data_IF_011926640574
#
_entry.id   IF_011926640574
#
_cell.length_a   1.000
_cell.length_b   1.000
_cell.length_c   1.000
_cell.angle_alpha   90.00
_cell.angle_beta   90.00
_cell.angle_gamma   90.00
#
_symmetry.space_group_name_H-M   'P 1'
#
loop_
_entity.id
_entity.type
_entity.pdbx_description
1 polymer ?
#
# COMPACT_ATOMS: atom_id res chain seq x y z
N UNK A 1 43.91 -41.36 -18.19
CA UNK A 1 44.30 -40.29 -17.40
C UNK A 1 43.81 -39.14 -17.77
N UNK A 2 42.49 -38.26 -17.30
CA UNK A 2 42.32 -37.14 -16.91
C UNK A 2 43.13 -35.65 -17.19
N UNK A 3 42.85 -34.66 -17.41
CA UNK A 3 41.64 -33.88 -17.63
C UNK A 3 41.97 -32.83 -18.58
N UNK A 4 41.89 -31.78 -19.16
CA UNK A 4 40.36 -31.03 -18.27
C UNK A 4 39.79 -30.29 -19.51
N UNK A 5 38.41 -30.23 -19.65
CA UNK A 5 37.72 -29.66 -20.40
C UNK A 5 37.73 -27.85 -19.94
N UNK A 6 38.49 -27.15 -20.81
CA UNK A 6 37.97 -25.58 -20.30
C UNK A 6 37.08 -25.24 -20.92
N UNK A 7 36.49 -25.38 -19.96
CA UNK A 7 34.88 -24.45 -19.49
C UNK A 7 35.24 -22.72 -19.61
N UNK A 8 34.89 -22.27 -20.25
CA UNK A 8 34.96 -20.94 -20.71
C UNK A 8 33.70 -20.51 -19.74
N UNK A 9 33.00 -20.41 -18.72
CA UNK A 9 32.43 -20.12 -17.99
C UNK A 9 31.56 -19.05 -18.91
N UNK A 10 30.23 -19.75 -19.51
CA UNK A 10 29.19 -18.86 -19.47
C UNK A 10 29.09 -18.01 -18.24
N UNK A 11 28.54 -16.71 -18.69
CA UNK A 11 28.48 -15.84 -17.68
C UNK A 11 26.41 -16.31 -17.77
N UNK A 12 26.39 -17.26 -16.43
CA UNK A 12 25.15 -17.26 -16.24
C UNK A 12 24.93 -16.45 -15.66
N UNK A 13 23.84 -15.73 -16.05
CA UNK A 13 23.42 -14.40 -15.81
C UNK A 13 22.94 -14.15 -14.31
N UNK A 14 23.46 -13.54 -13.35
CA UNK A 14 23.15 -13.64 -12.24
C UNK A 14 21.45 -13.65 -11.95
N UNK A 15 21.00 -14.80 -11.51
CA UNK A 15 19.88 -15.64 -11.17
C UNK A 15 19.20 -14.57 -10.20
N UNK A 16 19.22 -13.40 -9.79
CA UNK A 16 18.88 -12.29 -9.11
C UNK A 16 17.45 -11.80 -9.23
N UNK A 17 16.94 -12.15 -10.53
CA UNK A 17 16.26 -11.36 -11.16
C UNK A 17 14.87 -12.07 -10.96
N UNK A 18 14.43 -13.07 -10.73
CA UNK A 18 13.78 -14.35 -10.26
C UNK A 18 12.49 -13.09 -9.48
N UNK A 19 12.70 -13.64 -8.12
CA UNK A 19 12.51 -12.22 -7.25
C UNK A 19 13.15 -12.03 -6.14
N UNK A 20 14.13 -10.51 -6.90
CA UNK A 20 14.64 -10.01 -5.52
C UNK A 20 14.29 -9.24 -4.60
N UNK A 21 15.00 -10.05 -3.32
CA UNK A 21 14.65 -9.85 -2.29
C UNK A 21 13.51 -10.64 -1.54
N UNK A 22 13.30 -11.74 -2.37
CA UNK A 22 11.59 -12.51 -1.81
C UNK A 22 10.66 -11.59 -1.88
N UNK A 23 10.55 -10.83 -2.83
CA UNK A 23 9.59 -10.09 -2.97
C UNK A 23 9.24 -8.85 -1.80
N UNK A 24 10.47 -8.58 -2.25
CA UNK A 24 10.88 -7.07 -1.09
C UNK A 24 10.83 -7.59 0.31
N UNK A 25 10.60 -8.76 0.86
CA UNK A 25 9.60 -9.56 2.03
C UNK A 25 8.33 -9.68 1.58
N UNK A 26 7.44 -9.22 1.24
CA UNK A 26 6.37 -8.73 1.53
C UNK A 26 5.01 -9.56 -0.03
N UNK A 27 5.94 -10.91 0.12
CA UNK A 27 5.28 -11.76 -0.94
C UNK A 27 5.63 -13.32 -1.15
N UNK A 28 5.33 -13.78 -1.80
CA UNK A 28 5.77 -15.33 -2.15
C UNK A 28 6.53 -15.05 -3.69
N UNK A 29 7.40 -15.68 -3.80
CA UNK A 29 8.19 -15.70 -5.30
C UNK A 29 7.88 -17.15 -5.45
N UNK A 30 6.47 -17.10 -6.62
CA UNK A 30 6.32 -18.14 -7.57
C UNK A 30 7.44 -18.95 -8.58
N UNK A 31 7.97 -19.66 -9.00
CA UNK A 31 8.29 -20.34 -10.08
C UNK A 31 8.53 -20.06 -11.10
N UNK A 32 7.79 -19.40 -11.36
CA UNK A 32 7.29 -18.20 -12.80
C UNK A 32 8.26 -17.21 -12.52
N UNK A 33 8.48 -16.45 -11.08
CA UNK A 33 9.52 -15.08 -11.35
C UNK A 33 8.50 -13.90 -11.13
N UNK A 34 6.96 -14.38 -11.10
CA UNK A 34 6.19 -13.57 -10.45
C UNK A 34 5.94 -13.67 -8.65
N UNK A 35 6.00 -12.39 -8.16
CA UNK A 35 5.54 -12.22 -6.79
C UNK A 35 4.15 -12.25 -6.96
N UNK A 36 3.76 -12.99 -5.66
CA UNK A 36 2.22 -13.03 -5.16
C UNK A 36 1.92 -12.55 -4.07
N UNK A 37 1.77 -10.54 -4.29
CA UNK A 37 1.56 -9.84 -2.58
C UNK A 37 0.71 -10.45 -1.59
N UNK A 38 1.46 -10.66 -0.10
CA UNK A 38 0.60 -10.47 0.72
C UNK A 38 -0.36 -9.00 0.76
N UNK A 39 -1.30 -9.12 1.64
CA UNK A 39 -2.67 -8.26 1.97
C UNK A 39 -1.62 -6.18 2.57
N UNK A 40 -2.10 -5.64 1.45
CA UNK A 40 -1.53 -4.43 1.91
C UNK A 40 -0.43 -3.96 0.68
N UNK A 41 0.39 -5.20 -0.15
CA UNK A 41 1.24 -4.83 -1.12
C UNK A 41 0.87 -4.87 -2.33
N UNK A 42 1.43 -3.98 -3.15
CA UNK A 42 1.70 -4.61 -4.49
C UNK A 42 2.32 -4.19 -5.49
N UNK A 43 2.73 -4.17 -6.63
CA UNK A 43 3.50 -3.87 -7.81
C UNK A 43 4.19 -5.70 -7.83
N UNK A 44 5.32 -5.05 -8.54
CA UNK A 44 5.43 -6.68 -9.33
C UNK A 44 7.04 -7.24 -8.83
N UNK A 45 7.37 -6.43 -7.72
CA UNK A 45 8.42 -7.10 -6.63
C UNK A 45 7.78 -6.50 -5.03
N UNK A 46 6.55 -6.72 -4.75
CA UNK A 46 5.56 -6.24 -3.56
C UNK A 46 6.16 -5.23 -3.23
N UNK A 47 6.63 -4.23 -3.67
CA UNK A 47 7.42 -2.90 -3.02
C UNK A 47 6.09 -1.91 -2.81
N UNK A 48 5.60 -1.89 -3.45
CA UNK A 48 4.55 -0.59 -3.27
C UNK A 48 3.14 -1.19 -2.44
N UNK A 49 3.51 -0.73 -1.21
CA UNK A 49 2.23 -0.85 -0.10
C UNK A 49 0.77 0.42 -0.75
N UNK A 50 -0.17 -0.92 -0.50
CA UNK A 50 -1.58 -0.65 -0.71
C UNK A 50 -1.80 0.39 0.41
N UNK A 51 -2.73 1.75 0.08
CA UNK A 51 -3.41 2.32 0.65
C UNK A 51 -4.71 1.94 1.29
N UNK A 52 -5.10 1.91 2.63
CA UNK A 52 -6.06 1.14 3.41
C UNK A 52 -7.58 1.45 2.47
N UNK A 53 -8.09 0.94 1.75
CA UNK A 53 -9.51 0.75 1.51
C UNK A 53 -9.50 1.63 0.38
N UNK A 54 -8.03 2.30 -0.54
CA UNK A 54 -7.97 2.95 -1.64
C UNK A 54 -8.10 4.48 -0.92
N UNK A 55 -8.18 4.86 0.15
CA UNK A 55 -8.80 5.98 0.69
C UNK A 55 -9.78 6.46 0.68
N UNK A 56 -11.04 5.64 0.61
CA UNK A 56 -12.08 5.74 0.33
C UNK A 56 -12.31 6.47 -0.87
N UNK A 57 -11.43 6.59 -1.73
CA UNK A 57 -11.41 7.77 -3.17
C UNK A 57 -11.66 9.04 -2.70
N UNK A 58 -11.43 9.49 -1.57
CA UNK A 58 -11.08 10.75 -0.87
C UNK A 58 -10.13 11.04 -0.63
N UNK A 59 -9.26 11.15 -1.13
CA UNK A 59 -7.92 11.17 -0.88
C UNK A 59 -6.76 10.43 -2.01
N UNK A 60 -5.63 10.93 -1.54
CA UNK A 60 -4.26 10.54 -2.58
C UNK A 60 -3.75 9.31 -1.76
N UNK A 61 -3.49 8.64 -2.49
CA UNK A 61 -2.40 7.25 -2.06
C UNK A 61 -0.95 7.77 -1.95
N UNK A 62 0.18 7.87 -0.66
CA UNK A 62 1.49 8.17 -0.89
C UNK A 62 2.09 7.26 -0.23
N UNK A 63 2.75 6.40 -0.43
CA UNK A 63 3.78 5.32 0.05
C UNK A 63 2.94 4.68 1.22
N UNK A 64 1.69 4.17 1.16
CA UNK A 64 0.68 3.39 1.74
C UNK A 64 -0.11 4.44 2.72
N UNK A 65 0.42 5.56 2.71
CA UNK A 65 -0.80 6.56 3.69
C UNK A 65 -1.79 7.36 2.84
N UNK A 66 -2.80 7.77 3.32
CA UNK A 66 -3.57 8.32 2.51
C UNK A 66 -3.60 9.71 2.97
N UNK A 67 -3.16 10.81 1.82
CA UNK A 67 -3.69 12.08 2.20
C UNK A 67 -5.43 12.38 1.65
N UNK A 68 -5.53 12.94 2.91
CA UNK A 68 -6.95 13.26 2.59
C UNK A 68 -7.52 14.36 1.98
N UNK A 69 -8.24 14.41 0.84
CA UNK A 69 -9.35 15.71 0.34
C UNK A 69 -9.85 16.72 1.79
N UNK A 70 -9.83 18.04 1.44
CA UNK A 70 -10.77 18.63 2.84
C UNK A 70 -11.99 18.03 3.44
N UNK A 71 -11.97 18.12 4.48
CA UNK A 71 -13.48 17.85 5.21
C UNK A 71 -13.26 16.01 5.57
N UNK A 72 -12.37 15.76 4.86
CA UNK A 72 -12.23 13.94 5.38
C UNK A 72 -10.99 13.51 6.18
N UNK A 73 -10.94 12.57 6.71
CA UNK A 73 -10.01 12.50 8.14
C UNK A 73 -9.23 10.82 8.36
N UNK A 74 -8.63 10.44 9.21
CA UNK A 74 -7.83 9.03 9.52
C UNK A 74 -7.79 8.35 8.21
N UNK A 75 -7.16 7.11 9.01
CA UNK A 75 -6.25 6.36 8.15
C UNK A 75 -6.46 6.37 6.80
N UNK A 76 -7.68 5.92 6.11
CA UNK A 76 -8.79 5.65 4.87
C UNK A 76 -9.37 7.09 4.27
N UNK A 77 -9.16 8.07 4.96
CA UNK A 77 -10.06 9.24 4.54
C UNK A 77 -11.86 8.64 4.36
N UNK A 78 -11.82 8.20 5.37
CA UNK A 78 -13.49 7.37 6.04
C UNK A 78 -13.80 8.83 6.94
N UNK A 79 -13.53 9.46 7.70
CA UNK A 79 -14.09 9.98 8.83
C UNK A 79 -14.52 11.86 8.19
N UNK A 80 -15.74 11.42 8.03
CA UNK A 80 -16.08 13.34 7.36
C UNK A 80 -16.18 13.92 8.63
N UNK A 81 -15.07 15.54 8.77
CA UNK A 81 -15.33 16.43 9.58
C UNK A 81 -16.79 17.43 8.89
N UNK A 82 -17.48 18.11 10.27
CA UNK A 82 -18.29 19.01 9.85
C UNK A 82 -17.68 20.35 10.02
N UNK A 83 -17.76 21.35 8.84
CA UNK A 83 -17.74 23.00 9.62
C UNK A 83 -17.54 23.26 10.85
N UNK A 84 -16.54 23.75 11.19
CA UNK A 84 -16.07 24.17 12.68
C UNK A 84 -16.09 23.17 13.63
N UNK A 85 -16.01 21.78 13.26
CA UNK A 85 -16.07 20.79 14.15
C UNK A 85 -17.59 20.71 15.00
N UNK A 86 -19.02 21.40 14.34
CA UNK A 86 -20.22 21.66 14.85
C UNK A 86 -20.09 22.46 16.10
N UNK A 87 -19.51 23.63 16.06
CA UNK A 87 -18.27 24.68 17.01
C UNK A 87 -18.42 23.68 18.50
N UNK A 88 -17.88 22.56 18.25
CA UNK A 88 -17.91 21.49 19.67
C UNK A 88 -19.50 21.83 20.36
N UNK A 89 -20.44 21.74 19.97
CA UNK A 89 -21.90 21.83 20.08
C UNK A 89 -22.35 20.51 19.99
N UNK A 90 -21.74 19.80 19.15
CA UNK A 90 -22.30 18.41 18.57
C UNK A 90 -21.76 17.61 18.01
N UNK A 91 -21.82 16.64 17.17
CA UNK A 91 -21.02 15.64 16.93
C UNK A 91 -21.50 15.53 15.09
N UNK A 92 -20.43 15.55 14.44
CA UNK A 92 -20.50 15.15 13.19
C UNK A 92 -21.09 13.75 12.67
N UNK A 93 -21.95 13.82 11.82
CA UNK A 93 -22.35 12.62 11.17
C UNK A 93 -23.17 12.41 9.98
N UNK A 94 -22.33 12.01 8.72
CA UNK A 94 -22.37 11.97 7.32
C UNK A 94 -22.45 13.63 6.51
N UNK A 95 -21.26 14.68 7.91
CA UNK A 95 -21.32 15.87 7.11
C UNK A 95 -22.43 16.55 7.80
N UNK A 96 -22.53 16.45 8.18
CA UNK A 96 -24.16 17.11 8.84
C UNK A 96 -23.74 17.09 10.24
N UNK A 97 -23.91 18.42 10.73
CA UNK A 97 -23.85 18.57 11.97
C UNK A 97 -25.26 18.34 13.30
N UNK A 98 -25.08 17.07 13.96
CA UNK A 98 -26.24 16.82 15.30
C UNK A 98 -25.94 17.67 15.95
N UNK A 99 -26.28 18.40 16.06
CA UNK A 99 -26.35 18.95 17.95
C UNK A 99 -26.78 18.52 18.70
N UNK A 100 -26.00 18.75 20.17
CA UNK A 100 -26.61 18.04 21.17
C UNK A 100 -28.04 19.01 21.77
N UNK A 101 -28.61 17.98 22.45
CA UNK A 101 -30.07 18.39 22.68
C UNK A 101 -30.26 19.71 23.85
N UNK A 102 -31.16 20.79 23.23
CA UNK A 102 -31.24 22.56 23.25
C UNK A 102 -29.80 23.41 22.39
N UNK A 103 -29.32 23.01 21.22
CA UNK A 103 -28.95 23.91 20.39
C UNK A 103 -29.33 23.74 19.14
#
# INVERSE_FOLDING_TARGET
AEASASLLQKPHAPQAAKCEANCSGHGKCEESGRCECHAGWTGSMCDMPLCPSNCHSRGMCLHGKCICQPGWHGAACHIQRCPNDCSSAGYCFQGKCKCNEGF
#
